data_IF_793717012006
#
_entry.id   IF_793717012006
#
_cell.length_a   1.000
_cell.length_b   1.000
_cell.length_c   1.000
_cell.angle_alpha   90.00
_cell.angle_beta   90.00
_cell.angle_gamma   90.00
#
_symmetry.space_group_name_H-M   'P 1'
#
loop_
_entity.id
_entity.type
_entity.pdbx_description
1 polymer ?
#
# COMPACT_ATOMS: atom_id res chain seq x y z
N UNK A 1 -43.61 5.27 -10.80
CA UNK A 1 -42.21 5.58 -10.48
C UNK A 1 -41.36 4.35 -11.35
N UNK A 2 -41.35 4.37 -12.60
CA UNK A 2 -40.54 3.48 -13.67
C UNK A 2 -38.93 3.75 -13.80
N UNK A 3 -38.05 3.74 -12.54
CA UNK A 3 -36.97 3.88 -13.22
C UNK A 3 -36.46 2.77 -13.48
N UNK A 4 -36.33 2.54 -14.73
CA UNK A 4 -35.85 1.41 -15.69
C UNK A 4 -33.95 1.16 -16.02
N UNK A 5 -33.61 0.60 -15.37
CA UNK A 5 -32.74 -0.30 -15.92
C UNK A 5 -31.57 0.19 -16.77
N UNK A 6 -30.81 1.68 -16.50
CA UNK A 6 -30.35 2.18 -17.10
C UNK A 6 -28.67 2.79 -16.15
N UNK A 7 -27.59 2.12 -16.88
CA UNK A 7 -26.30 2.90 -16.31
C UNK A 7 -26.14 4.47 -16.65
N UNK A 8 -26.28 5.35 -15.77
CA UNK A 8 -26.34 6.84 -15.68
C UNK A 8 -24.22 7.37 -15.51
N UNK A 9 -23.67 8.18 -16.44
CA UNK A 9 -22.51 7.94 -16.74
C UNK A 9 -22.52 9.54 -16.33
N UNK A 10 -22.12 10.02 -15.27
CA UNK A 10 -21.94 11.53 -15.30
C UNK A 10 -20.20 12.16 -16.00
N UNK A 11 -20.26 12.85 -16.29
CA UNK A 11 -19.32 13.83 -16.55
C UNK A 11 -17.93 14.31 -15.16
N UNK A 12 -17.22 13.83 -14.61
CA UNK A 12 -16.19 14.02 -13.62
C UNK A 12 -15.51 15.59 -13.21
N UNK A 13 -15.98 16.11 -14.74
CA UNK A 13 -15.59 17.30 -14.95
C UNK A 13 -15.85 17.95 -16.18
N UNK A 14 -15.92 18.67 -16.57
CA UNK A 14 -16.49 20.13 -17.62
C UNK A 14 -15.07 19.11 -18.67
N UNK A 15 -15.88 18.79 -19.56
CA UNK A 15 -15.46 18.34 -21.16
C UNK A 15 -15.79 19.42 -22.28
N UNK A 16 -14.66 19.77 -22.89
CA UNK A 16 -14.68 20.73 -24.31
C UNK A 16 -15.39 19.86 -25.53
N UNK A 17 -15.66 20.71 -26.84
CA UNK A 17 -16.08 19.66 -27.70
C UNK A 17 -14.70 19.12 -28.18
N UNK A 18 -14.33 18.13 -28.84
CA UNK A 18 -13.45 17.46 -29.03
C UNK A 18 -12.40 16.90 -28.60
N UNK A 19 -12.66 17.47 -26.93
CA UNK A 19 -11.88 16.46 -25.82
C UNK A 19 -12.12 14.62 -25.48
N UNK A 20 -11.44 14.42 -25.17
CA UNK A 20 -11.43 12.72 -24.61
C UNK A 20 -12.25 13.17 -23.40
N UNK A 21 -13.50 11.89 -23.37
CA UNK A 21 -13.99 11.71 -22.30
C UNK A 21 -13.11 10.37 -21.59
N UNK A 22 -12.87 10.60 -20.00
CA UNK A 22 -12.20 9.86 -19.44
C UNK A 22 -13.06 9.05 -18.81
N UNK A 23 -12.46 8.00 -17.94
CA UNK A 23 -13.39 7.27 -17.22
C UNK A 23 -12.49 7.00 -15.94
N UNK A 24 -12.92 6.81 -14.53
CA UNK A 24 -12.46 6.71 -13.34
C UNK A 24 -12.60 5.07 -13.05
N UNK A 25 -11.64 4.00 -13.37
CA UNK A 25 -12.05 2.73 -12.83
C UNK A 25 -11.93 2.47 -11.90
N UNK A 26 -11.86 3.44 -10.64
CA UNK A 26 -11.20 3.07 -9.29
C UNK A 26 -9.68 3.17 -8.76
N UNK A 27 -9.63 2.80 -7.56
CA UNK A 27 -8.31 2.46 -7.08
C UNK A 27 -7.93 1.37 -6.84
N UNK A 28 -6.95 1.27 -8.30
CA UNK A 28 -6.40 -0.35 -9.41
C UNK A 28 -4.93 0.17 -9.48
N UNK A 29 -4.07 -0.48 -8.93
CA UNK A 29 -2.62 -0.83 -8.79
C UNK A 29 -2.32 -1.50 -10.01
N UNK A 30 -1.19 -0.56 -10.96
CA UNK A 30 -0.71 -1.23 -12.42
C UNK A 30 -1.08 -2.80 -12.21
N UNK A 31 -0.29 -3.47 -11.62
CA UNK A 31 -0.62 -4.96 -11.70
C UNK A 31 -1.76 -5.79 -12.05
N UNK A 32 -3.06 -4.60 -11.11
CA UNK A 32 -4.38 -5.45 -11.67
C UNK A 32 -4.76 -4.99 -13.14
N UNK A 33 -4.40 -3.80 -13.19
CA UNK A 33 -4.85 -3.38 -14.60
C UNK A 33 -4.03 -3.80 -16.10
N UNK A 34 -2.74 -4.04 -15.90
CA UNK A 34 -2.31 -4.84 -16.51
C UNK A 34 -2.85 -6.21 -16.81
N UNK A 35 -3.41 -6.78 -15.80
CA UNK A 35 -3.90 -8.30 -15.68
C UNK A 35 -4.99 -8.48 -16.23
N UNK A 36 -6.13 -7.03 -16.04
CA UNK A 36 -7.65 -7.10 -16.16
C UNK A 36 -7.93 -6.85 -16.97
N UNK A 37 -7.54 -5.27 -17.58
CA UNK A 37 -7.71 -4.60 -18.76
C UNK A 37 -6.77 -3.92 -19.48
N UNK A 38 -5.64 -4.86 -19.57
CA UNK A 38 -4.27 -4.96 -20.82
C UNK A 38 -3.61 -3.78 -20.49
N UNK A 39 -3.69 -2.41 -19.95
CA UNK A 39 -3.06 -1.49 -19.76
C UNK A 39 -2.61 -0.86 -18.37
N UNK A 40 -1.54 -0.20 -18.23
CA UNK A 40 -0.75 0.24 -17.57
C UNK A 40 -0.95 2.06 -17.31
N UNK A 41 -0.76 2.81 -16.33
CA UNK A 41 -0.92 3.85 -15.59
C UNK A 41 0.17 4.58 -15.72
N UNK A 42 0.91 5.78 -16.49
CA UNK A 42 2.39 6.09 -15.94
C UNK A 42 2.16 7.18 -14.74
N UNK A 43 2.89 7.31 -13.44
CA UNK A 43 2.17 7.96 -12.33
C UNK A 43 0.98 7.84 -11.42
N UNK A 44 0.98 6.07 -11.47
CA UNK A 44 -0.74 5.54 -10.94
C UNK A 44 -0.34 5.94 -9.26
N UNK A 45 -1.37 7.41 -9.15
CA UNK A 45 -1.50 7.24 -7.82
C UNK A 45 -2.01 6.30 -6.51
N UNK A 46 -2.34 5.03 -7.34
CA UNK A 46 -3.10 3.97 -6.65
C UNK A 46 -2.40 2.78 -6.53
N UNK A 47 -0.57 2.49 -6.86
CA UNK A 47 0.11 1.56 -6.44
C UNK A 47 0.20 1.39 -5.12
N UNK A 48 0.27 -0.43 -4.95
CA UNK A 48 0.09 -0.94 -4.41
C UNK A 48 0.25 -1.98 -4.23
N UNK A 49 0.94 -2.66 -3.13
CA UNK A 49 1.40 -4.22 -3.16
C UNK A 49 0.47 -4.87 -2.01
N UNK A 50 0.48 -6.25 -2.11
CA UNK A 50 -0.55 -7.25 -1.20
C UNK A 50 0.52 -7.70 -0.19
N UNK A 51 -0.01 -8.22 1.15
CA UNK A 51 1.04 -8.48 2.25
C UNK A 51 -0.45 -9.24 2.64
N UNK A 52 0.29 -10.84 3.27
CA UNK A 52 0.32 -11.62 3.95
C UNK A 52 0.67 -11.27 5.09
N UNK A 53 -0.60 -10.94 6.48
CA UNK A 53 0.63 -10.45 7.58
C UNK A 53 -0.33 -11.48 8.37
N UNK A 54 -0.11 -12.19 10.03
CA UNK A 54 -0.58 -12.73 10.47
C UNK A 54 0.67 -12.88 12.15
N UNK A 55 -0.21 -13.45 12.56
CA UNK A 55 0.70 -13.87 14.20
C UNK A 55 1.70 -14.88 13.80
N UNK A 56 2.87 -14.14 14.46
CA UNK A 56 4.22 -15.12 14.37
C UNK A 56 4.22 -16.57 14.99
N UNK A 57 4.69 -17.82 14.22
CA UNK A 57 4.66 -18.53 14.80
C UNK A 57 5.56 -19.08 16.10
N UNK A 58 4.82 -19.10 17.25
CA UNK A 58 5.31 -19.62 18.57
C UNK A 58 4.67 -18.00 19.03
N UNK A 59 4.32 -17.21 18.53
CA UNK A 59 3.93 -16.09 19.84
C UNK A 59 2.90 -17.10 21.06
N UNK A 60 3.09 -16.60 22.25
CA UNK A 60 2.01 -17.22 23.08
C UNK A 60 0.96 -16.29 22.80
N UNK A 61 0.96 -15.28 22.54
CA UNK A 61 -0.25 -14.04 22.45
C UNK A 61 -1.04 -14.57 20.84
N UNK A 62 -0.60 -15.13 19.79
CA UNK A 62 -1.30 -15.32 18.85
C UNK A 62 -3.18 -15.91 18.92
N UNK A 63 -3.26 -16.35 20.27
CA UNK A 63 -4.65 -17.11 20.09
C UNK A 63 -5.86 -15.71 19.93
N UNK A 64 -5.05 -14.71 20.91
CA UNK A 64 -5.76 -13.61 21.33
C UNK A 64 -5.59 -12.56 19.89
N UNK A 65 -4.37 -12.47 19.64
CA UNK A 65 -4.13 -11.56 18.16
C UNK A 65 -5.55 -12.18 17.41
N UNK A 66 -5.49 -13.08 16.69
CA UNK A 66 -6.34 -13.98 15.92
C UNK A 66 -7.58 -13.30 16.18
N UNK A 67 -7.90 -13.79 17.36
CA UNK A 67 -9.26 -13.48 17.82
C UNK A 67 -9.49 -11.87 17.73
N UNK A 68 -8.71 -11.05 18.16
CA UNK A 68 -8.95 -9.68 17.83
C UNK A 68 -9.08 -9.21 16.60
N UNK A 69 -8.49 -9.92 15.39
CA UNK A 69 -8.41 -9.73 13.96
C UNK A 69 -9.36 -10.15 13.60
N UNK A 70 -9.96 -11.47 13.39
CA UNK A 70 -11.13 -11.62 13.08
C UNK A 70 -12.49 -10.83 13.92
N UNK A 71 -12.51 -10.25 15.40
CA UNK A 71 -14.06 -9.84 16.07
C UNK A 71 -13.62 -8.29 15.33
N UNK A 72 -12.64 -7.59 14.67
CA UNK A 72 -12.19 -6.39 13.46
C UNK A 72 -12.58 -6.82 12.31
N UNK A 73 -13.28 -8.04 11.60
CA UNK A 73 -13.14 -8.55 10.50
C UNK A 73 -12.11 -7.99 9.51
N UNK A 74 -10.62 -8.06 10.49
CA UNK A 74 -9.65 -7.93 9.22
C UNK A 74 -8.78 -9.79 9.10
N UNK A 75 -8.86 -9.58 7.82
CA UNK A 75 -7.98 -10.50 7.06
C UNK A 75 -7.31 -10.23 6.11
N UNK A 76 -6.26 -11.13 6.20
CA UNK A 76 -4.87 -10.91 5.12
C UNK A 76 -5.97 -11.33 3.29
N UNK A 77 -5.45 -10.83 1.95
CA UNK A 77 -4.33 -10.12 2.34
C UNK A 77 -4.72 -8.40 2.51
N UNK A 78 -3.54 -7.84 3.01
CA UNK A 78 -3.68 -6.30 3.18
C UNK A 78 -3.18 -5.20 2.74
N UNK A 79 -3.88 -4.88 1.86
CA UNK A 79 -3.36 -3.40 0.74
C UNK A 79 -2.06 -2.56 1.42
N UNK A 80 -1.20 -2.69 1.02
CA UNK A 80 0.48 -1.90 1.47
C UNK A 80 0.42 -0.87 0.05
N UNK A 81 0.27 0.79 0.68
CA UNK A 81 0.65 1.89 -0.33
C UNK A 81 1.58 2.88 0.65
N UNK A 82 1.49 4.10 0.08
CA UNK A 82 1.72 5.30 0.81
C UNK A 82 0.48 5.64 1.40
N UNK A 83 -0.60 5.99 1.23
CA UNK A 83 -1.99 6.19 1.76
C UNK A 83 -2.17 5.44 2.75
N UNK A 84 -2.00 4.25 2.67
CA UNK A 84 -2.40 3.20 3.99
C UNK A 84 -1.18 3.30 5.00
N UNK A 85 -0.27 3.55 4.95
CA UNK A 85 0.60 4.32 6.24
C UNK A 85 0.26 5.93 6.50
N UNK A 86 -0.32 6.74 5.49
CA UNK A 86 -0.62 8.10 5.96
C UNK A 86 -1.96 8.22 6.57
N UNK A 87 -2.59 7.35 6.28
CA UNK A 87 -4.28 7.41 6.79
C UNK A 87 -4.41 6.13 7.86
N UNK A 88 -5.09 6.08 8.65
CA UNK A 88 -6.09 5.25 9.65
C UNK A 88 -6.39 4.08 8.68
N UNK A 89 -6.01 3.03 8.82
CA UNK A 89 -6.05 1.94 7.78
C UNK A 89 -6.07 0.56 8.72
N UNK A 90 -6.71 -0.74 7.42
CA UNK A 90 -6.66 -1.66 8.50
C UNK A 90 -5.45 -1.98 8.61
N UNK A 91 -4.42 -2.04 7.28
CA UNK A 91 -3.00 -2.47 7.51
C UNK A 91 -2.09 -1.69 8.41
N UNK A 92 -2.26 -0.68 8.71
CA UNK A 92 -1.90 -0.10 10.57
C UNK A 92 -2.67 -0.41 11.23
N UNK A 93 -3.64 -0.83 11.64
CA UNK A 93 -4.48 -1.17 13.00
C UNK A 93 -3.63 -2.82 12.74
N UNK A 94 -3.69 -3.74 11.56
CA UNK A 94 -3.01 -4.83 12.36
C UNK A 94 -2.09 -5.56 12.51
N UNK A 95 -1.07 -3.89 11.95
CA UNK A 95 0.58 -3.52 12.10
C UNK A 95 0.69 -3.44 13.58
N UNK A 96 -0.43 -2.93 13.97
CA UNK A 96 -0.39 -2.38 15.65
C UNK A 96 -0.48 -3.62 16.39
N UNK A 97 -1.81 -4.52 16.00
CA UNK A 97 -2.28 -5.38 16.93
C UNK A 97 -0.94 -6.73 16.93
N UNK A 98 -0.61 -7.23 15.49
CA UNK A 98 0.59 -8.11 15.86
C UNK A 98 1.72 -7.72 16.29
N UNK A 99 1.94 -6.40 16.45
CA UNK A 99 3.34 -6.12 17.01
C UNK A 99 3.14 -5.37 18.47
N UNK A 100 1.92 -5.90 19.30
CA UNK A 100 1.25 -5.21 20.80
C UNK A 100 1.79 -6.53 21.28
N UNK A 101 2.41 -6.43 22.57
CA UNK A 101 2.77 -6.65 23.67
C UNK A 101 1.21 -7.31 24.66
N UNK A 102 1.28 -7.92 25.70
CA UNK A 102 0.41 -8.17 26.73
C UNK A 102 -0.10 -7.37 27.72
N UNK A 103 0.65 -6.36 27.87
CA UNK A 103 0.08 -5.16 28.66
C UNK A 103 -0.65 -4.37 27.43
N UNK A 104 -0.01 -4.13 26.27
CA UNK A 104 -0.59 -3.08 25.35
C UNK A 104 -1.87 -4.01 24.51
N UNK A 105 -2.20 -4.93 24.08
CA UNK A 105 -3.30 -5.39 23.97
C UNK A 105 -4.46 -5.39 24.95
N UNK A 106 -4.43 -4.66 26.70
CA UNK A 106 -5.00 -4.39 27.36
C UNK A 106 -6.07 -3.48 26.58
N UNK A 107 -5.36 -2.89 26.20
CA UNK A 107 -5.81 -1.07 25.53
C UNK A 107 -6.18 -1.36 23.96
N UNK A 108 -6.33 -2.39 23.11
CA UNK A 108 -6.88 -2.89 21.93
C UNK A 108 -7.46 -1.82 21.27
N UNK A 109 -8.51 -1.17 22.01
CA UNK A 109 -9.73 -0.45 21.55
C UNK A 109 -8.94 0.64 20.93
N UNK A 110 -7.62 1.12 21.60
CA UNK A 110 -7.09 2.98 21.11
C UNK A 110 -6.65 2.44 19.12
N UNK A 111 -6.18 0.96 19.65
CA UNK A 111 -5.91 0.67 17.55
C UNK A 111 -7.04 1.21 16.68
N UNK A 112 -8.06 0.26 17.03
CA UNK A 112 -8.92 0.33 16.80
C UNK A 112 -10.09 1.70 16.23
N UNK A 113 -9.56 2.84 17.43
CA UNK A 113 -10.05 4.15 17.01
C UNK A 113 -8.73 4.88 16.31
N UNK A 114 -7.99 4.05 15.67
CA UNK A 114 -6.65 4.88 14.52
C UNK A 114 -5.60 5.48 15.79
N UNK A 115 -5.66 5.57 16.66
CA UNK A 115 -4.52 5.56 18.19
C UNK A 115 -3.59 4.78 18.06
N UNK A 116 -2.82 5.38 18.46
CA UNK A 116 -1.17 4.39 18.77
C UNK A 116 -1.47 4.16 19.90
N UNK A 117 -0.99 2.04 20.32
CA UNK A 117 -0.73 1.73 21.40
C UNK A 117 0.01 2.31 21.99
N UNK A 118 1.68 2.79 22.07
CA UNK A 118 2.24 2.93 22.71
C UNK A 118 3.36 3.39 21.62
N UNK A 119 4.64 4.19 21.73
CA UNK A 119 5.78 4.67 21.11
C UNK A 119 6.32 2.92 20.98
N UNK A 120 6.53 2.46 21.85
CA UNK A 120 7.01 1.18 22.10
C UNK A 120 6.30 0.14 20.55
N UNK A 121 5.20 -0.03 20.26
CA UNK A 121 4.69 -0.73 19.43
C UNK A 121 4.82 -0.08 18.72
N UNK A 122 4.88 1.67 18.06
CA UNK A 122 4.63 2.16 16.56
C UNK A 122 6.24 1.53 16.30
N UNK A 123 7.39 2.09 16.92
CA UNK A 123 8.39 1.69 16.50
C UNK A 123 9.09 0.08 15.91
N UNK A 124 8.03 -0.95 16.61
CA UNK A 124 8.28 -2.26 17.15
C UNK A 124 7.47 -2.79 15.32
N UNK A 125 5.97 -2.09 15.21
CA UNK A 125 5.55 -2.76 13.81
C UNK A 125 6.61 -1.68 12.51
N UNK A 126 7.31 -0.70 13.04
CA UNK A 126 7.30 -0.17 12.20
C UNK A 126 9.04 -0.51 11.25
N UNK A 127 10.05 -0.89 12.28
CA UNK A 127 10.80 -1.90 12.74
C UNK A 127 10.41 -3.03 11.50
N UNK A 128 9.31 -4.08 11.68
CA UNK A 128 8.47 -4.86 11.03
C UNK A 128 8.67 -4.93 9.62
N UNK A 129 7.84 -4.09 9.49
CA UNK A 129 7.51 -3.40 7.95
C UNK A 129 8.16 -3.13 7.51
N UNK A 130 9.48 -2.30 8.19
CA UNK A 130 10.37 -1.54 7.62
C UNK A 130 11.49 -3.11 6.67
N UNK A 131 11.35 -3.68 7.33
CA UNK A 131 12.36 -4.96 7.07
C UNK A 131 11.85 -5.75 5.75
N UNK A 132 11.08 -5.69 5.86
CA UNK A 132 10.20 -6.88 4.77
C UNK A 132 10.02 -5.81 3.58
N UNK A 133 9.85 -4.22 3.71
CA UNK A 133 9.37 -3.33 2.46
C UNK A 133 10.73 -3.82 2.02
N UNK A 134 12.07 -3.26 2.90
CA UNK A 134 13.68 -3.32 1.84
C UNK A 134 13.95 -4.73 1.39
N UNK A 135 13.38 -5.81 1.81
CA UNK A 135 13.08 -7.31 1.25
C UNK A 135 12.39 -7.23 0.14
N UNK A 136 11.33 -7.10 -0.26
CA UNK A 136 10.76 -7.01 -1.04
C UNK A 136 10.93 -5.86 -2.55
N UNK A 137 11.71 -4.81 -1.93
CA UNK A 137 12.39 -4.03 -2.86
C UNK A 137 13.98 -4.66 -3.45
N UNK A 138 14.61 -4.85 -2.41
CA UNK A 138 15.84 -5.53 -3.03
C UNK A 138 15.21 -7.00 -4.21
N UNK A 139 14.63 -7.64 -3.27
CA UNK A 139 13.97 -8.39 -4.87
C UNK A 139 13.79 -8.35 -5.82
N UNK A 140 13.15 -7.50 -6.36
CA UNK A 140 13.00 -6.52 -7.21
C UNK A 140 13.77 -5.85 -7.81
N UNK A 141 14.93 -5.50 -7.38
CA UNK A 141 15.88 -4.42 -7.77
C UNK A 141 16.92 -5.76 -7.90
N UNK A 142 17.22 -6.76 -7.96
CA UNK A 142 17.53 -8.09 -8.54
C UNK A 142 18.12 -7.61 -9.65
N UNK A 143 17.53 -7.55 -10.52
CA UNK A 143 17.59 -7.08 -12.23
C UNK A 143 18.12 -5.52 -12.52
N UNK A 144 16.70 -4.73 -12.21
CA UNK A 144 17.09 -3.44 -12.83
C UNK A 144 16.72 -2.58 -11.57
N UNK A 145 17.23 -1.35 -11.06
CA UNK A 145 17.08 -0.21 -9.80
C UNK A 145 15.63 0.52 -10.68
N UNK A 146 15.33 0.87 -9.63
CA UNK A 146 14.17 1.78 -9.48
C UNK A 146 14.58 3.53 -10.39
N UNK A 147 15.75 3.52 -9.98
CA UNK A 147 16.47 4.67 -11.08
C UNK A 147 17.02 4.19 -12.21
N UNK A 148 16.88 3.22 -12.43
CA UNK A 148 17.66 2.73 -13.74
C UNK A 148 15.60 2.46 -14.94
N UNK A 149 15.24 1.97 -14.20
CA UNK A 149 13.83 2.18 -14.92
C UNK A 149 12.84 3.44 -15.03
N UNK A 150 13.14 4.14 -14.12
CA UNK A 150 13.13 5.64 -14.14
C UNK A 150 13.18 6.18 -14.92
N UNK A 151 14.99 5.83 -15.48
CA UNK A 151 15.04 6.68 -16.62
C UNK A 151 14.68 6.23 -18.11
N UNK A 152 14.51 5.01 -18.49
CA UNK A 152 13.44 4.35 -19.30
C UNK A 152 12.22 4.56 -19.30
N UNK A 153 11.67 5.35 -18.28
CA UNK A 153 10.16 5.41 -18.16
C UNK A 153 10.35 7.09 -18.71
N UNK A 154 11.20 7.57 -18.57
CA UNK A 154 11.57 9.04 -18.91
C UNK A 154 12.16 9.19 -20.19
N UNK A 155 12.65 8.22 -21.15
CA UNK A 155 12.87 8.11 -22.48
C UNK A 155 11.84 7.87 -23.26
N UNK A 156 10.72 7.46 -22.66
CA UNK A 156 8.92 6.94 -23.53
C UNK A 156 8.90 5.77 -24.24
N UNK A 157 7.87 5.55 -24.36
CA UNK A 157 7.45 4.22 -25.02
C UNK A 157 8.08 3.83 -26.80
N UNK A 158 8.56 5.00 -27.12
CA UNK A 158 9.81 4.89 -28.29
C UNK A 158 10.76 3.90 -28.01
N UNK A 159 11.64 3.75 -26.99
CA UNK A 159 12.70 2.53 -26.77
C UNK A 159 12.26 1.09 -26.66
N UNK A 160 10.86 1.02 -26.38
CA UNK A 160 10.36 -0.45 -26.01
C UNK A 160 10.12 -0.77 -27.47
N UNK A 161 9.70 -2.25 -27.55
CA UNK A 161 9.36 -3.31 -28.73
C UNK A 161 8.13 -3.46 -28.59
N UNK A 162 7.39 -3.22 -28.20
CA UNK A 162 6.00 -3.39 -28.12
C UNK A 162 5.28 -1.97 -26.69
N UNK A 163 3.91 -1.75 -26.75
CA UNK A 163 3.43 -1.38 -26.11
C UNK A 163 3.12 -2.40 -25.01
N UNK A 164 3.09 -3.93 -25.16
CA UNK A 164 3.01 -4.48 -23.64
C UNK A 164 4.44 -4.83 -22.82
N UNK A 165 6.16 -4.12 -23.17
CA UNK A 165 7.17 -4.13 -22.56
C UNK A 165 6.70 -2.66 -22.32
N UNK A 166 6.36 -1.78 -22.47
CA UNK A 166 6.00 -0.67 -21.66
C UNK A 166 5.09 -0.68 -20.66
N UNK A 167 3.97 -1.34 -20.79
CA UNK A 167 3.35 -1.39 -19.76
C UNK A 167 4.05 -2.38 -18.45
N UNK A 168 4.56 -3.06 -18.65
CA UNK A 168 5.53 -4.17 -18.05
C UNK A 168 6.01 -2.96 -17.01
N UNK A 169 7.25 -2.33 -17.93
CA UNK A 169 8.28 -1.16 -17.75
C UNK A 169 7.59 -0.15 -16.56
N UNK A 170 6.27 0.11 -16.86
CA UNK A 170 5.36 1.04 -16.01
C UNK A 170 5.37 0.00 -14.72
N UNK A 171 4.37 -1.03 -14.81
CA UNK A 171 4.23 -1.91 -13.01
C UNK A 171 5.47 -2.03 -12.45
N UNK A 172 6.54 -2.25 -12.84
CA UNK A 172 7.67 -2.79 -12.10
C UNK A 172 8.25 -1.14 -11.76
N UNK A 173 8.87 -0.08 -12.62
CA UNK A 173 8.82 0.83 -11.97
C UNK A 173 7.75 1.42 -10.58
N UNK A 174 7.02 1.63 -11.34
CA UNK A 174 5.45 1.98 -10.21
C UNK A 174 5.97 1.10 -8.56
N UNK A 175 5.65 0.10 -8.64
CA UNK A 175 5.79 -1.23 -7.82
C UNK A 175 7.15 -0.41 -6.78
N UNK A 176 8.86 -0.39 -7.98
CA UNK A 176 9.52 -0.13 -6.50
C UNK A 176 9.83 1.59 -6.68
N UNK A 177 9.36 2.57 -7.31
CA UNK A 177 9.17 3.82 -6.67
C UNK A 177 8.07 3.78 -5.37
N UNK A 178 7.05 3.19 -5.33
CA UNK A 178 5.87 2.94 -4.30
C UNK A 178 6.91 2.05 -2.94
N UNK A 179 7.62 0.86 -3.05
CA UNK A 179 8.44 0.74 -2.03
C UNK A 179 9.50 1.68 -1.66
N UNK A 180 10.45 2.48 -2.14
CA UNK A 180 11.61 3.46 -1.96
C UNK A 180 10.26 4.59 -1.08
N UNK A 181 9.13 4.93 -1.49
CA UNK A 181 8.38 6.17 -1.24
C UNK A 181 8.02 5.72 0.51
N UNK A 182 7.49 4.26 0.51
CA UNK A 182 6.86 3.67 1.33
C UNK A 182 8.29 3.53 2.55
N UNK A 183 9.86 3.15 2.30
CA UNK A 183 10.65 3.05 3.07
C UNK A 183 10.80 4.26 3.61
N UNK A 184 11.04 5.34 3.08
CA UNK A 184 10.96 6.73 3.45
C UNK A 184 9.92 7.55 4.40
N UNK A 185 8.88 7.35 4.28
CA UNK A 185 7.72 7.12 5.38
C UNK A 185 8.18 6.77 6.29
N UNK A 186 8.50 5.37 6.33
CA UNK A 186 8.71 4.47 7.60
C UNK A 186 9.88 5.18 8.38
N UNK A 187 11.00 5.10 7.71
CA UNK A 187 12.33 6.01 8.21
C UNK A 187 11.77 7.59 8.63
N UNK A 188 10.71 8.38 8.35
CA UNK A 188 10.35 9.44 8.54
C UNK A 188 9.44 9.14 10.30
N UNK A 189 8.98 7.96 9.99
CA UNK A 189 8.33 7.83 11.30
C UNK A 189 8.84 7.28 12.54
N UNK A 190 10.05 6.58 12.17
CA UNK A 190 10.66 5.94 13.14
C UNK A 190 11.78 7.24 13.78
N UNK A 191 11.55 8.44 12.67
CA UNK A 191 12.59 9.98 13.72
C UNK A 191 11.66 10.49 14.67
N UNK A 192 10.05 10.74 14.25
CA UNK A 192 9.37 11.25 15.25
C UNK A 192 9.12 10.36 16.63
N UNK A 193 9.06 8.74 16.69
CA UNK A 193 8.92 8.08 17.52
C UNK A 193 10.24 8.11 18.76
N UNK A 194 11.03 8.68 18.31
CA UNK A 194 12.15 7.96 18.99
C UNK A 194 12.72 9.84 19.74
N UNK A 195 12.06 11.03 18.91
CA UNK A 195 12.17 12.05 19.51
C UNK A 195 10.85 12.11 20.96
N UNK A 196 9.74 11.42 20.41
CA UNK A 196 8.85 11.58 21.76
C UNK A 196 9.29 11.00 23.48
N UNK A 197 10.28 10.30 23.12
CA UNK A 197 10.85 9.28 24.16
C UNK A 197 11.96 10.02 25.27
N UNK A 198 12.31 11.34 25.02
CA UNK A 198 13.15 12.21 25.08
C UNK A 198 12.96 13.35 26.18
N UNK A 199 11.57 13.35 26.28
CA UNK A 199 11.02 13.99 27.16
C UNK A 199 10.58 13.03 28.22
#
# INVERSE_FOLDING_TARGET
HEEGDAFLLRAARPIAAGEEVTLDYGPRANAELVTTHGFAIAANAHESVLLSLGPQPGDPLSPVKEKLLRAGNLSAPYTLSLAALRTDSDLLLVLRLLCANSAELKSYADAFEGRALSPANERRWARMLGASVRAMLDEREAHTSERADAADVAAGPSRMRSMREWFALLTRHAEKRMLVDVIAEIDARKKTFSTQTAE
#
